data_IF_989271133328
#
_entry.id   IF_989271133328
#
_cell.length_a   1.000
_cell.length_b   1.000
_cell.length_c   1.000
_cell.angle_alpha   90.00
_cell.angle_beta   90.00
_cell.angle_gamma   90.00
#
_symmetry.space_group_name_H-M   'P 1'
#
loop_
_entity.id
_entity.type
_entity.pdbx_description
1 polymer ?
#
# COMPACT_ATOMS: atom_id res chain seq x y z
N UNK A 1 -18.15 -16.92 5.51
CA UNK A 1 -18.05 -15.99 6.03
C UNK A 1 -16.13 -15.67 5.32
N UNK A 2 -16.62 -14.82 4.31
CA UNK A 2 -15.84 -14.72 3.74
C UNK A 2 -14.45 -13.90 4.38
N UNK A 3 -13.14 -14.28 4.84
CA UNK A 3 -12.67 -13.33 5.72
C UNK A 3 -12.13 -12.43 4.86
N UNK A 4 -12.45 -11.44 4.06
CA UNK A 4 -11.96 -10.24 3.33
C UNK A 4 -10.14 -9.55 4.12
N UNK A 5 -9.41 -10.50 4.59
CA UNK A 5 -7.97 -9.28 4.95
C UNK A 5 -7.56 -8.68 4.15
N UNK A 6 -6.74 -7.79 4.25
CA UNK A 6 -6.39 -6.93 3.30
C UNK A 6 -4.71 -7.79 3.43
N UNK A 7 -4.05 -7.48 2.37
CA UNK A 7 -2.63 -8.27 2.24
C UNK A 7 -1.50 -6.71 2.00
N UNK A 8 -0.82 -6.83 3.42
CA UNK A 8 0.33 -5.67 2.99
C UNK A 8 1.26 -6.35 2.18
N UNK A 9 2.15 -5.70 1.38
CA UNK A 9 3.94 -6.08 1.69
C UNK A 9 4.77 -4.89 2.10
N UNK A 10 6.02 -5.42 3.20
CA UNK A 10 6.73 -4.81 3.87
C UNK A 10 7.93 -5.24 3.04
N UNK A 11 8.45 -4.17 2.32
CA UNK A 11 10.19 -4.09 2.02
C UNK A 11 10.85 -3.23 2.35
N UNK A 12 11.47 -4.08 3.31
CA UNK A 12 12.54 -3.46 4.14
C UNK A 12 14.06 -4.09 3.97
N UNK A 13 15.11 -3.16 4.13
CA UNK A 13 16.62 -4.64 4.48
C UNK A 13 16.80 -4.86 5.88
N UNK A 14 16.15 -4.14 6.47
CA UNK A 14 16.53 -4.69 7.98
C UNK A 14 15.42 -5.79 8.53
N UNK A 15 15.93 -6.90 8.99
CA UNK A 15 15.28 -8.39 9.60
C UNK A 15 14.20 -7.80 10.59
N UNK A 16 14.62 -6.89 11.68
CA UNK A 16 13.95 -6.49 12.47
C UNK A 16 12.96 -5.82 12.49
N UNK A 17 12.50 -4.91 11.09
CA UNK A 17 11.62 -4.61 11.14
C UNK A 17 10.77 -5.04 10.30
N UNK A 18 11.11 -6.02 9.47
CA UNK A 18 10.30 -6.96 8.57
C UNK A 18 9.68 -7.70 9.70
N UNK A 19 10.28 -8.32 10.78
CA UNK A 19 9.65 -9.50 12.00
C UNK A 19 8.50 -8.34 12.57
N UNK A 20 8.91 -7.69 12.66
CA UNK A 20 8.15 -6.38 13.91
C UNK A 20 6.89 -6.15 13.22
N UNK A 21 6.88 -5.57 12.00
CA UNK A 21 5.85 -5.21 11.26
C UNK A 21 4.94 -6.45 11.02
N UNK A 22 5.73 -7.62 10.54
CA UNK A 22 4.99 -8.41 10.01
C UNK A 22 4.20 -9.37 10.91
N UNK A 23 4.41 -9.37 12.65
CA UNK A 23 3.73 -9.45 13.99
C UNK A 23 2.92 -8.70 13.88
N UNK A 24 3.41 -7.48 14.46
CA UNK A 24 2.25 -6.73 14.61
C UNK A 24 1.19 -6.30 13.69
N UNK A 25 1.32 -6.33 12.49
CA UNK A 25 0.24 -6.17 11.49
C UNK A 25 0.06 -7.24 11.35
N UNK A 26 -0.14 -8.72 11.65
CA UNK A 26 -0.92 -10.04 11.02
C UNK A 26 -2.01 -9.75 12.60
N UNK A 27 -1.11 -9.41 13.18
CA UNK A 27 -2.22 -9.59 15.14
C UNK A 27 -3.25 -8.63 14.66
N UNK A 28 -3.14 -7.11 13.39
CA UNK A 28 -4.24 -6.48 13.37
C UNK A 28 -5.51 -6.71 11.90
N UNK A 29 -5.07 -8.31 11.96
CA UNK A 29 -5.87 -9.18 10.95
C UNK A 29 -5.57 -8.53 9.47
N UNK A 30 -4.54 -8.25 9.64
CA UNK A 30 -4.05 -7.90 8.16
C UNK A 30 -3.07 -9.57 7.23
N UNK A 31 -3.00 -9.82 6.47
CA UNK A 31 -2.18 -10.56 6.05
C UNK A 31 -0.74 -9.79 5.57
N UNK A 32 0.62 -10.61 5.76
CA UNK A 32 1.46 -9.81 6.05
C UNK A 32 2.78 -10.51 5.28
N UNK A 33 2.84 -10.07 3.73
CA UNK A 33 3.89 -10.22 3.52
C UNK A 33 5.65 -9.79 3.42
N UNK A 34 6.66 -10.16 3.39
CA UNK A 34 8.00 -9.05 3.48
C UNK A 34 8.82 -9.28 2.04
N UNK A 35 9.69 -8.35 1.68
CA UNK A 35 10.79 -8.93 0.89
C UNK A 35 11.98 -7.59 1.65
N UNK A 36 12.98 -8.00 1.42
CA UNK A 36 14.48 -7.04 1.92
C UNK A 36 14.85 -6.75 0.57
N UNK A 37 14.25 -6.24 -0.22
CA UNK A 37 14.99 -5.95 -1.46
C UNK A 37 14.31 -5.46 -2.37
N UNK A 38 14.01 -4.73 -3.54
CA UNK A 38 13.53 -4.33 -4.51
C UNK A 38 13.10 -5.46 -5.55
N UNK A 39 13.63 -6.25 -5.76
CA UNK A 39 14.09 -7.38 -6.49
C UNK A 39 13.22 -8.04 -6.25
N UNK A 40 13.26 -9.09 -4.75
CA UNK A 40 12.43 -9.48 -4.55
C UNK A 40 11.17 -9.14 -4.19
N UNK A 41 10.33 -7.90 -3.90
CA UNK A 41 9.37 -7.16 -3.87
C UNK A 41 8.97 -7.41 -5.55
N UNK A 42 9.82 -6.62 -6.48
CA UNK A 42 9.02 -7.22 -7.78
C UNK A 42 8.50 -8.58 -8.24
N UNK A 43 8.84 -9.83 -7.68
CA UNK A 43 9.06 -10.87 -7.68
C UNK A 43 7.46 -11.64 -7.10
N UNK A 44 7.62 -11.33 -5.75
CA UNK A 44 6.18 -11.20 -5.14
C UNK A 44 4.94 -10.62 -6.00
N UNK A 45 4.94 -9.11 -6.67
CA UNK A 45 3.92 -8.55 -7.02
C UNK A 45 3.72 -9.42 -8.40
N UNK A 46 4.78 -9.84 -8.86
CA UNK A 46 4.01 -10.49 -10.21
C UNK A 46 3.15 -12.07 -9.62
N UNK A 47 3.03 -12.37 -8.83
CA UNK A 47 2.61 -13.44 -8.38
C UNK A 47 1.51 -13.02 -7.28
N UNK A 48 1.56 -12.48 -6.70
CA UNK A 48 0.54 -11.99 -5.68
C UNK A 48 -0.38 -10.12 -5.56
N UNK A 49 -1.32 -9.98 -4.91
CA UNK A 49 -1.98 -9.09 -5.12
C UNK A 49 -2.05 -8.27 -3.75
N UNK A 50 -1.42 -7.34 -3.78
CA UNK A 50 -1.29 -6.36 -2.28
C UNK A 50 -2.06 -5.04 -2.67
N UNK A 51 -3.00 -5.21 -1.31
CA UNK A 51 -3.68 -3.86 -0.97
C UNK A 51 -2.67 -2.42 -0.63
N UNK A 52 -1.82 -2.57 -0.32
CA UNK A 52 -1.14 -1.93 0.22
C UNK A 52 0.91 -1.79 0.45
N UNK A 53 1.36 -1.34 -0.05
CA UNK A 53 3.36 -1.32 0.38
C UNK A 53 3.38 -0.91 1.18
N UNK A 54 4.70 -1.29 1.81
CA UNK A 54 5.27 0.00 2.73
C UNK A 54 6.45 -0.56 2.46
N UNK A 55 7.12 0.61 1.99
CA UNK A 55 8.32 0.43 1.51
C UNK A 55 9.63 1.26 1.74
N UNK A 56 10.78 0.83 2.48
CA UNK A 56 12.42 1.42 3.05
C UNK A 56 13.13 2.42 2.11
N UNK A 57 13.18 3.59 2.14
CA UNK A 57 13.23 4.13 0.67
C UNK A 57 15.12 4.27 0.69
N UNK A 58 16.00 3.47 2.09
CA UNK A 58 17.22 3.23 1.78
C UNK A 58 17.28 1.68 2.12
N UNK A 59 17.41 1.12 0.73
CA UNK A 59 17.95 -0.21 0.32
C UNK A 59 19.25 -0.22 -0.21
N UNK A 60 20.02 -1.78 -0.31
CA UNK A 60 21.00 -1.84 -1.32
C UNK A 60 20.51 -1.57 -2.42
N UNK A 61 20.79 -1.69 -3.69
CA UNK A 61 20.38 -1.75 -5.00
C UNK A 61 19.32 -0.81 -5.70
N UNK A 62 17.97 -1.30 -5.83
CA UNK A 62 17.15 -0.22 -6.23
C UNK A 62 16.84 0.70 -4.98
N UNK A 63 16.57 2.07 -4.45
CA UNK A 63 16.09 2.50 -3.45
C UNK A 63 14.31 2.29 -3.63
N UNK A 64 13.87 2.99 -2.37
CA UNK A 64 12.57 2.37 -2.52
C UNK A 64 11.62 3.69 -3.44
N UNK A 65 12.36 4.76 -3.59
CA UNK A 65 11.97 5.84 -4.71
C UNK A 65 12.16 5.39 -6.03
N UNK A 66 12.98 4.54 -6.59
CA UNK A 66 12.88 4.14 -7.93
C UNK A 66 11.84 2.94 -7.79
N UNK A 67 11.54 1.87 -6.49
CA UNK A 67 10.66 1.12 -7.04
C UNK A 67 9.64 1.64 -6.76
N UNK A 68 9.03 2.54 -5.98
CA UNK A 68 7.87 3.14 -6.05
C UNK A 68 7.07 3.74 -7.51
N UNK A 69 8.38 4.33 -8.50
CA UNK A 69 8.29 4.93 -9.55
C UNK A 69 7.92 3.83 -10.17
N UNK A 70 8.36 2.54 -10.33
CA UNK A 70 8.61 1.77 -11.24
C UNK A 70 6.70 0.60 -11.00
N UNK A 71 6.61 0.75 -9.55
CA UNK A 71 5.56 0.12 -9.41
C UNK A 71 4.17 1.05 -9.71
N UNK A 72 4.17 2.25 -9.79
CA UNK A 72 2.99 3.23 -10.43
C UNK A 72 2.89 3.22 -11.45
N UNK A 73 3.66 3.13 -12.37
CA UNK A 73 3.93 2.85 -14.00
C UNK A 73 3.01 1.90 -14.01
N UNK A 74 3.01 0.93 -13.19
CA UNK A 74 2.18 -0.11 -14.04
C UNK A 74 0.84 -0.78 -13.08
N UNK A 75 1.01 -0.37 -12.21
CA UNK A 75 -0.58 -1.04 -10.80
C UNK A 75 -0.51 0.44 -10.00
N UNK A 76 -2.20 0.32 -9.75
CA UNK A 76 -2.32 1.06 -8.63
C UNK A 76 -2.41 0.47 -7.40
N UNK A 77 -1.66 0.80 -6.31
CA UNK A 77 -1.70 0.76 -5.47
C UNK A 77 -1.15 1.67 -4.15
N UNK A 78 -1.74 2.03 -2.93
CA UNK A 78 -1.15 2.61 -2.05
C UNK A 78 0.61 1.95 -1.71
N UNK A 79 0.72 3.29 -1.54
CA UNK A 79 2.72 3.12 -0.56
C UNK A 79 2.99 3.82 0.13
N UNK A 80 3.15 3.42 1.23
CA UNK A 80 3.89 4.52 2.36
C UNK A 80 5.15 4.17 2.29
N UNK A 81 6.18 5.24 2.37
CA UNK A 81 7.27 5.34 2.20
C UNK A 81 8.11 5.15 3.56
N UNK A 82 9.03 4.51 4.07
CA UNK A 82 9.49 4.74 5.69
C UNK A 82 11.06 5.70 5.13
N UNK A 83 11.32 6.74 6.18
CA UNK A 83 12.42 7.49 5.30
C UNK A 83 13.12 7.23 6.23
N UNK A 84 14.36 8.21 6.53
CA UNK A 84 15.00 8.49 7.77
C UNK A 84 14.64 9.89 8.37
N UNK A 85 15.23 10.08 9.50
CA UNK A 85 15.13 10.89 10.55
C UNK A 85 15.08 12.19 9.58
N UNK A 86 14.47 13.66 9.61
CA UNK A 86 14.85 14.64 9.27
C UNK A 86 14.84 14.60 7.44
N UNK A 87 14.71 14.14 6.70
CA UNK A 87 14.92 14.08 5.61
C UNK A 87 13.90 14.74 4.83
N UNK A 88 13.71 16.00 4.42
CA UNK A 88 12.37 16.49 4.43
C UNK A 88 12.34 16.47 2.81
N UNK A 89 13.81 17.06 2.40
CA UNK A 89 13.10 17.03 0.55
C UNK A 89 12.98 15.52 -0.10
N UNK A 90 13.37 14.38 0.73
CA UNK A 90 13.13 13.06 0.57
C UNK A 90 12.01 12.72 0.32
N UNK A 91 11.19 13.63 1.27
CA UNK A 91 9.49 13.19 1.68
C UNK A 91 8.92 13.80 0.53
N UNK A 92 9.49 14.98 -0.02
CA UNK A 92 8.83 15.88 -0.98
C UNK A 92 8.87 14.63 -2.46
N UNK A 93 10.41 14.23 -2.36
CA UNK A 93 10.35 13.27 -3.73
C UNK A 93 9.74 11.94 -3.62
N UNK A 94 8.93 11.39 -2.16
CA UNK A 94 8.68 10.70 -2.44
C UNK A 94 6.59 10.83 -2.91
N UNK A 95 6.52 12.19 -2.35
CA UNK A 95 5.28 12.35 -2.80
C UNK A 95 5.27 12.59 -4.09
N UNK A 96 5.86 13.27 -4.78
CA UNK A 96 5.80 13.51 -6.42
C UNK A 96 5.97 11.82 -7.21
N UNK A 97 7.04 11.27 -6.52
CA UNK A 97 6.48 9.98 -7.22
C UNK A 97 5.43 9.07 -6.98
N UNK A 98 4.01 9.43 -6.26
CA UNK A 98 2.80 8.89 -6.05
C UNK A 98 2.48 8.07 -5.08
N UNK A 99 3.53 8.03 -3.99
CA UNK A 99 3.54 7.63 -2.69
C UNK A 99 2.47 8.59 -1.80
N UNK A 100 1.64 7.60 -1.28
CA UNK A 100 0.22 7.91 -0.48
C UNK A 100 0.82 8.91 0.80
N UNK A 101 2.06 8.36 1.19
CA UNK A 101 2.48 8.98 2.80
C UNK A 101 3.64 8.21 2.55
N UNK A 102 3.99 8.54 4.24
CA UNK A 102 5.13 8.51 4.08
C UNK A 102 5.98 8.58 6.01
N UNK A 103 6.56 7.78 6.17
CA UNK A 103 6.43 7.76 7.93
C UNK A 103 8.55 7.71 8.32
N UNK A 104 8.76 8.37 9.41
CA UNK A 104 10.06 8.30 9.40
C UNK A 104 10.41 7.85 10.47
N UNK A 105 12.11 7.26 10.22
CA UNK A 105 12.15 6.28 11.38
C UNK A 105 12.72 6.95 12.49
N UNK A 106 13.51 6.69 13.77
CA UNK A 106 12.36 5.52 13.97
C UNK A 106 10.74 6.07 14.16
N UNK A 107 10.13 4.79 14.35
CA UNK A 107 8.60 5.30 14.32
C UNK A 107 7.89 4.13 15.33
N UNK A 108 6.26 4.29 15.54
CA UNK A 108 5.64 3.74 16.59
C UNK A 108 4.60 2.53 15.79
N UNK A 109 5.15 1.23 16.00
CA UNK A 109 3.73 0.75 14.97
C UNK A 109 2.61 1.32 14.73
N UNK A 110 2.01 1.49 15.97
CA UNK A 110 0.92 2.09 15.97
C UNK A 110 0.48 3.11 14.88
N UNK A 111 1.41 3.96 14.76
CA UNK A 111 1.01 4.85 14.10
C UNK A 111 1.34 4.85 12.53
N UNK A 112 1.77 3.51 12.05
CA UNK A 112 2.09 3.56 10.76
C UNK A 112 0.25 2.24 10.57
N UNK A 113 0.11 1.88 11.77
CA UNK A 113 -1.14 0.94 11.26
C UNK A 113 -2.09 2.30 11.47
N UNK A 114 -1.98 3.40 11.94
CA UNK A 114 -2.99 4.34 12.01
C UNK A 114 -3.21 5.16 10.30
N UNK A 115 -2.05 5.17 10.02
CA UNK A 115 -1.88 5.62 8.65
C UNK A 115 -2.51 4.64 7.46
N UNK A 116 -2.32 3.43 8.03
CA UNK A 116 -2.46 2.39 6.84
C UNK A 116 -4.17 2.37 6.94
N UNK A 117 -5.01 2.68 8.58
CA UNK A 117 -6.34 2.74 8.52
C UNK A 117 -6.68 4.09 7.34
N UNK A 118 -6.38 4.98 8.03
CA UNK A 118 -6.18 5.94 6.61
C UNK A 118 -6.20 6.43 5.14
N UNK A 119 -5.13 5.30 4.72
CA UNK A 119 -5.82 5.20 3.34
C UNK A 119 -6.60 4.22 2.84
N UNK A 120 -6.84 3.26 3.09
CA UNK A 120 -7.75 2.40 3.27
C UNK A 120 -9.23 3.19 3.23
N UNK A 121 -9.42 3.48 4.43
CA UNK A 121 -10.66 4.36 4.48
C UNK A 121 -10.57 5.62 3.43
N UNK A 122 -9.82 6.14 2.86
CA UNK A 122 -9.78 7.06 1.53
C UNK A 122 -9.88 6.99 0.55
N UNK A 123 -9.34 5.28 0.30
CA UNK A 123 -9.41 4.69 -1.55
C UNK A 123 -11.32 4.07 -1.12
N UNK A 124 -11.39 3.65 0.04
CA UNK A 124 -12.95 2.59 0.16
C UNK A 124 -14.17 3.92 -0.45
N UNK A 125 -13.20 5.02 0.69
CA UNK A 125 -14.73 6.69 0.13
C UNK A 125 -15.02 6.90 -1.44
N UNK A 126 -13.48 6.95 -2.16
CA UNK A 126 -13.37 7.20 -3.46
C UNK A 126 -14.10 6.44 -4.31
N UNK A 127 -14.11 5.12 -4.11
CA UNK A 127 -15.06 3.81 -4.86
C UNK A 127 -16.29 3.83 -4.51
N UNK A 128 -16.58 3.90 -3.96
CA UNK A 128 -17.92 3.76 -2.54
C UNK A 128 -18.60 5.24 -4.01
N UNK A 129 -17.50 6.41 -3.81
CA UNK A 129 -18.36 8.07 -4.69
C UNK A 129 -18.37 7.48 -6.14
N UNK A 130 -17.63 6.62 -6.61
CA UNK A 130 -17.66 6.64 -7.71
C UNK A 130 -18.76 5.79 -8.63
N UNK A 131 -18.97 4.70 -7.60
CA UNK A 131 -20.61 4.03 -7.99
C UNK A 131 -21.23 4.62 -7.91
N UNK A 132 -21.92 5.56 -7.81
CA UNK A 132 -23.08 5.62 -7.21
C UNK A 132 -23.78 6.03 -8.33
N UNK A 133 -23.85 5.54 -8.43
CA UNK A 133 -25.13 5.85 -8.98
C UNK A 133 -25.25 5.50 -9.76
N UNK A 134 -25.06 4.82 -9.83
CA UNK A 134 -25.42 4.23 -9.57
C UNK A 134 -25.69 3.34 -8.87
N UNK A 135 -25.95 2.79 -9.30
CA UNK A 135 -26.49 1.70 -8.32
C UNK A 135 -26.25 1.18 -8.01
N UNK A 136 -26.40 1.13 -7.99
CA UNK A 136 -25.99 1.12 -7.68
C UNK A 136 -25.37 0.19 -7.45
N UNK A 137 -25.30 -0.09 -7.29
CA UNK A 137 -25.12 -0.50 -7.61
C UNK A 137 -24.84 -0.97 -6.89
N UNK A 138 -24.42 -1.39 -6.69
CA UNK A 138 -23.78 -1.32 -6.47
C UNK A 138 -22.80 -1.74 -6.64
N UNK A 139 -22.88 -1.90 -6.11
CA UNK A 139 -22.35 -1.98 -6.23
C UNK A 139 -22.14 -2.62 -6.48
N UNK A 140 -21.66 -3.03 -6.26
CA UNK A 140 -21.36 -3.59 -6.91
C UNK A 140 -20.39 -2.95 -7.07
N UNK A 141 -20.83 -3.28 -6.65
CA UNK A 141 -19.97 -2.31 -7.03
C UNK A 141 -19.09 -3.27 -6.91
N UNK A 142 -18.67 -2.71 -6.92
CA UNK A 142 -18.54 -3.16 -7.09
C UNK A 142 -17.81 -3.68 -7.49
N UNK A 143 -18.11 -4.27 -6.92
CA UNK A 143 -17.42 -4.40 -7.66
C UNK A 143 -17.23 -3.95 -8.45
N UNK A 144 -17.80 -3.85 -8.17
CA UNK A 144 -17.57 -3.14 -8.49
C UNK A 144 -16.92 -3.27 -8.77
N UNK A 145 -17.14 -2.92 -8.72
CA UNK A 145 -16.37 -2.64 -9.23
C UNK A 145 -16.31 -2.62 -9.94
N UNK A 146 -16.56 -3.23 -9.41
CA UNK A 146 -16.76 -2.12 -9.51
C UNK A 146 -16.32 -2.48 -10.21
N UNK A 147 -16.78 -2.98 -10.15
CA UNK A 147 -17.09 -1.96 -10.52
C UNK A 147 -16.67 -2.23 -10.80
N UNK A 148 -16.78 -2.03 -10.79
CA UNK A 148 -17.63 -1.12 -10.92
C UNK A 148 -16.51 -1.30 -11.32
N UNK A 149 -16.84 -1.38 -10.98
CA UNK A 149 -17.03 -1.24 -11.38
C UNK A 149 -16.70 -0.94 -12.12
N UNK A 150 -16.33 -1.44 -11.25
CA UNK A 150 -17.01 -0.50 -11.75
C UNK A 150 -16.82 -0.21 -12.14
N UNK A 151 -16.50 -0.82 -11.82
CA UNK A 151 -17.35 -0.04 -12.34
C UNK A 151 -16.72 0.11 -12.83
N UNK A 152 -17.22 -0.15 -12.63
CA UNK A 152 -17.61 0.13 -13.07
C UNK A 152 -17.21 0.37 -13.51
N UNK A 153 -16.95 -0.82 -13.38
CA UNK A 153 -16.58 0.15 -13.57
C UNK A 153 -17.14 0.05 -13.60
N UNK A 154 -17.16 -0.46 -13.41
CA UNK A 154 -17.60 -0.08 -13.61
C UNK A 154 -17.28 0.36 -14.31
N UNK A 155 -18.00 -0.34 -13.97
CA UNK A 155 -18.01 0.70 -13.91
C UNK A 155 -17.99 0.57 -14.75
N UNK A 156 -18.17 0.01 -14.17
CA UNK A 156 -18.14 0.69 -14.10
C UNK A 156 -18.02 0.90 -14.77
#
# INVERSE_FOLDING_TARGET
MENNKLHILVVDDDDRIRVLLKEYLSGKNFIVSTAENSEEAKKKLDYLKFDILILDVMMPGQSGYELTRDIKKKIKVPIILLTAKGEVENRIKGLELGAEDYISKPFEPKELLLRIKNIIRNTNKINLGTNHFVGQAKIDLNKMNISLNNINKKIN
#
